data_IF_793045114890
#
_entry.id   IF_793045114890
#
_cell.length_a   1.000
_cell.length_b   1.000
_cell.length_c   1.000
_cell.angle_alpha   90.00
_cell.angle_beta   90.00
_cell.angle_gamma   90.00
#
_symmetry.space_group_name_H-M   'P 1'
#
loop_
_entity.id
_entity.type
_entity.pdbx_description
1 polymer ?
#
# COMPACT_ATOMS: atom_id res chain seq x y z
N UNK A 1 7.68 10.88 -5.49
CA UNK A 1 6.65 11.59 -4.98
C UNK A 1 6.54 11.17 -3.40
N UNK A 2 5.76 11.94 -2.87
CA UNK A 2 5.90 12.28 -1.48
C UNK A 2 4.36 11.52 -1.18
N UNK A 3 3.80 10.62 -0.02
CA UNK A 3 2.75 9.89 0.47
C UNK A 3 2.63 10.00 1.90
N UNK A 4 1.70 11.02 2.49
CA UNK A 4 1.78 11.07 3.73
C UNK A 4 0.79 9.70 4.44
N UNK A 5 0.89 9.19 5.73
CA UNK A 5 0.89 8.21 6.26
C UNK A 5 1.02 8.39 7.55
N UNK A 6 -0.37 8.64 8.46
CA UNK A 6 -0.41 9.12 9.71
C UNK A 6 0.45 10.67 9.62
N UNK A 7 1.16 10.91 10.71
CA UNK A 7 2.10 12.29 10.69
C UNK A 7 3.34 12.23 10.00
N UNK A 8 3.57 11.15 9.01
CA UNK A 8 5.06 11.29 8.69
C UNK A 8 4.51 10.92 7.06
N UNK A 9 6.01 11.75 6.68
CA UNK A 9 5.91 11.97 4.60
C UNK A 9 6.64 10.74 4.78
N UNK A 10 6.60 10.07 3.47
CA UNK A 10 7.30 8.84 2.73
C UNK A 10 7.61 9.73 1.31
N UNK A 11 9.01 9.54 1.37
CA UNK A 11 9.25 10.14 -0.15
C UNK A 11 9.78 8.57 -0.83
N UNK A 12 8.92 8.43 -1.88
CA UNK A 12 8.85 6.71 -2.62
C UNK A 12 9.20 7.40 -4.28
N UNK A 13 9.13 5.94 -4.58
CA UNK A 13 9.20 5.76 -5.98
C UNK A 13 7.66 5.81 -6.15
N UNK A 14 7.48 6.35 -7.60
CA UNK A 14 6.38 6.64 -7.77
C UNK A 14 6.38 5.02 -8.82
N UNK A 15 4.71 4.35 -9.46
CA UNK A 15 4.69 3.11 -10.20
C UNK A 15 4.77 3.35 -11.44
N UNK A 16 4.74 2.65 -12.03
CA UNK A 16 4.65 2.70 -13.58
C UNK A 16 3.33 2.19 -13.99
N UNK A 17 2.69 2.15 -15.10
CA UNK A 17 1.32 1.24 -15.43
C UNK A 17 1.39 0.17 -15.42
N UNK A 18 2.62 -0.62 -15.64
CA UNK A 18 2.54 -1.93 -15.46
C UNK A 18 2.97 -2.53 -14.16
N UNK A 19 3.26 -1.59 -13.36
CA UNK A 19 3.35 -2.02 -11.75
C UNK A 19 2.10 -1.89 -10.97
N UNK A 20 0.95 -0.74 -11.58
CA UNK A 20 -0.42 -0.63 -10.95
C UNK A 20 -0.93 -1.70 -11.63
N UNK A 21 -1.31 -2.16 -12.35
CA UNK A 21 -1.88 -3.54 -13.11
C UNK A 21 -1.48 -4.45 -12.35
N UNK A 22 -0.04 -4.64 -12.07
CA UNK A 22 -0.10 -5.95 -11.26
C UNK A 22 -0.51 -5.82 -9.61
N UNK A 23 -0.15 -4.71 -9.03
CA UNK A 23 -1.14 -4.67 -7.90
C UNK A 23 -2.45 -4.77 -7.74
N UNK A 24 -3.42 -4.30 -9.13
CA UNK A 24 -4.66 -4.33 -9.18
C UNK A 24 -4.98 -6.32 -9.02
N UNK A 25 -4.11 -6.84 -10.25
CA UNK A 25 -4.22 -8.31 -10.10
C UNK A 25 -3.77 -8.98 -8.55
N UNK A 26 -3.12 -8.64 -8.00
CA UNK A 26 -2.64 -8.99 -7.09
C UNK A 26 -3.81 -9.13 -5.72
N UNK A 27 -4.24 -7.50 -5.86
CA UNK A 27 -5.75 -7.30 -4.55
C UNK A 27 -6.44 -7.75 -5.21
N UNK A 28 -7.24 -8.54 -6.81
CA UNK A 28 -7.87 -9.10 -6.88
C UNK A 28 -8.15 -10.66 -5.73
N UNK A 29 -6.90 -11.06 -6.04
CA UNK A 29 -6.28 -12.23 -5.14
C UNK A 29 -6.79 -12.31 -3.99
N UNK A 30 -6.85 -11.12 -3.08
CA UNK A 30 -7.36 -11.11 -1.75
C UNK A 30 -8.58 -11.23 -1.06
N UNK A 31 -9.43 -10.81 -2.20
CA UNK A 31 -10.57 -11.14 -1.46
C UNK A 31 -11.26 -12.08 -2.67
N UNK A 32 -11.47 -13.05 -2.25
CA UNK A 32 -12.01 -14.34 -2.87
C UNK A 32 -13.38 -14.92 -1.70
N UNK A 33 -14.51 -14.60 -2.57
CA UNK A 33 -15.84 -15.41 -2.31
C UNK A 33 -16.21 -14.62 -0.70
N UNK A 34 -15.89 -13.16 -0.51
CA UNK A 34 -16.07 -12.70 0.34
C UNK A 34 -15.01 -12.43 2.00
N UNK A 35 -14.24 -13.44 1.60
CA UNK A 35 -13.40 -13.57 2.45
C UNK A 35 -11.75 -13.27 2.03
N UNK A 36 -10.97 -12.57 3.31
CA UNK A 36 -10.07 -12.18 3.05
C UNK A 36 -8.57 -13.17 2.69
N UNK A 37 -7.70 -13.22 1.73
CA UNK A 37 -6.50 -13.90 1.66
C UNK A 37 -5.48 -13.09 2.26
N UNK A 38 -4.87 -13.86 3.33
CA UNK A 38 -4.05 -12.80 4.42
C UNK A 38 -2.98 -12.74 3.65
N UNK A 39 -2.67 -14.19 2.84
CA UNK A 39 -0.76 -14.43 2.26
C UNK A 39 -1.28 -13.56 0.87
N UNK A 40 -2.27 -13.45 -0.21
CA UNK A 40 -2.07 -12.89 -0.82
C UNK A 40 -2.01 -11.21 -0.48
N UNK A 41 -2.48 -11.31 0.49
CA UNK A 41 -2.32 -9.82 0.91
C UNK A 41 -1.41 -8.85 1.57
N UNK A 42 -0.33 -9.66 2.08
CA UNK A 42 0.86 -9.66 2.38
C UNK A 42 1.99 -10.00 1.10
N UNK A 43 1.30 -10.52 -0.57
CA UNK A 43 2.00 -10.20 -0.85
C UNK A 43 1.88 -8.97 -1.43
N UNK A 44 0.67 -8.11 -1.97
CA UNK A 44 0.45 -6.89 -2.61
C UNK A 44 1.47 -6.05 -1.39
N UNK A 45 1.27 -5.91 -0.54
CA UNK A 45 2.39 -5.18 1.02
C UNK A 45 3.75 -5.41 0.21
N UNK A 46 4.20 -6.62 -0.12
CA UNK A 46 5.46 -6.99 -0.41
C UNK A 46 6.07 -6.40 -1.78
N UNK A 47 5.36 -6.44 -2.84
CA UNK A 47 5.34 -5.58 -3.71
C UNK A 47 5.12 -4.02 -3.71
N UNK A 48 4.35 -3.63 -3.03
CA UNK A 48 4.40 -2.26 -2.75
C UNK A 48 5.32 -2.05 -2.26
N UNK A 49 5.77 -2.28 -1.60
CA UNK A 49 7.62 -2.14 -0.63
C UNK A 49 8.63 -1.78 -2.01
N UNK A 50 8.38 -3.17 -2.30
CA UNK A 50 9.41 -2.86 -3.44
C UNK A 50 9.08 -1.90 -4.81
N UNK A 51 8.60 -1.51 -5.01
CA UNK A 51 7.78 -0.59 -6.33
C UNK A 51 8.62 0.66 -5.14
N UNK A 52 7.82 0.81 -4.57
CA UNK A 52 8.49 2.45 -3.63
C UNK A 52 9.81 2.23 -3.39
N UNK A 53 10.60 1.18 -3.02
CA UNK A 53 12.37 1.41 -2.61
C UNK A 53 11.95 1.59 -1.26
N UNK A 54 11.44 1.32 -0.57
CA UNK A 54 11.62 0.79 0.98
C UNK A 54 12.07 -0.85 1.19
N UNK A 55 12.95 -0.54 2.18
CA UNK A 55 13.52 -1.81 2.67
C UNK A 55 13.57 -1.44 4.38
N UNK A 56 14.06 -3.03 5.20
CA UNK A 56 14.15 -3.37 5.95
C UNK A 56 14.73 -1.95 7.18
N UNK A 57 15.56 -1.38 6.35
CA UNK A 57 15.88 0.10 6.72
C UNK A 57 15.44 0.90 7.29
N UNK A 58 13.84 1.29 6.50
CA UNK A 58 13.02 2.14 6.20
C UNK A 58 12.06 2.04 7.46
N UNK A 59 12.28 1.01 8.06
CA UNK A 59 10.99 0.21 8.97
C UNK A 59 11.76 -0.33 10.33
N UNK A 60 12.76 -0.06 10.66
CA UNK A 60 13.72 -0.68 11.81
C UNK A 60 13.25 -0.83 12.86
N UNK A 61 12.77 0.78 13.56
CA UNK A 61 12.18 1.01 14.49
C UNK A 61 10.31 1.09 14.45
N UNK A 62 9.92 0.13 13.81
CA UNK A 62 8.87 0.06 13.55
C UNK A 62 7.92 -0.99 14.20
N UNK A 63 6.95 -1.37 14.48
CA UNK A 63 6.26 -2.44 14.60
C UNK A 63 5.49 -2.80 13.43
N UNK A 64 5.20 -4.03 13.20
CA UNK A 64 4.42 -4.51 12.11
C UNK A 64 3.37 -4.24 11.62
N UNK A 65 2.51 -3.44 12.62
CA UNK A 65 1.09 -3.23 12.34
C UNK A 65 1.59 -1.73 11.69
N UNK A 66 2.57 -0.88 12.32
CA UNK A 66 2.96 0.75 11.50
C UNK A 66 3.34 -0.20 10.01
N UNK A 67 3.94 -0.89 10.30
CA UNK A 67 4.78 -0.86 8.69
C UNK A 67 3.47 -1.61 7.63
N UNK A 68 2.78 -2.50 7.97
CA UNK A 68 1.64 -2.90 7.37
C UNK A 68 0.42 -1.54 7.11
N UNK A 69 0.03 -0.49 7.92
CA UNK A 69 0.05 0.66 7.45
C UNK A 69 0.68 1.58 7.12
N UNK A 70 1.96 1.75 6.94
CA UNK A 70 2.18 2.59 6.05
C UNK A 70 2.56 2.23 4.77
N UNK A 71 2.91 0.65 4.30
CA UNK A 71 2.79 0.23 2.81
C UNK A 71 1.02 -0.02 2.29
N UNK A 72 0.06 -0.19 3.02
CA UNK A 72 -1.35 -0.24 2.87
C UNK A 72 -1.67 1.62 2.22
N UNK A 73 -1.14 2.45 2.79
CA UNK A 73 -1.35 3.80 2.64
C UNK A 73 -0.90 4.27 1.35
N UNK A 74 0.42 3.99 1.48
CA UNK A 74 1.26 3.89 -0.36
C UNK A 74 0.11 3.18 -0.78
N UNK A 75 -0.03 1.78 -1.00
CA UNK A 75 -0.86 1.33 -2.10
C UNK A 75 -2.19 1.84 -2.51
N UNK A 76 -2.53 2.21 -1.60
CA UNK A 76 -4.03 3.22 -1.84
C UNK A 76 -3.46 4.24 -2.69
N UNK A 77 -2.36 5.06 -2.40
CA UNK A 77 -1.58 5.85 -3.26
C UNK A 77 -1.77 5.91 -4.99
N UNK A 78 -1.21 4.55 -5.14
CA UNK A 78 -0.53 4.31 -5.72
C UNK A 78 -1.44 3.53 -7.07
N UNK A 79 -2.78 3.29 -6.40
CA UNK A 79 -4.22 2.58 -7.18
C UNK A 79 -4.91 3.68 -7.59
N UNK A 80 -4.21 4.82 -6.73
CA UNK A 80 -5.74 6.03 -6.92
C UNK A 80 -7.25 6.62 -6.09
N UNK A 81 -6.95 5.48 -5.41
CA UNK A 81 -8.21 5.74 -4.02
C UNK A 81 -7.69 5.93 -3.34
N UNK A 82 -8.94 7.10 -3.04
CA UNK A 82 -8.69 7.78 -1.93
C UNK A 82 -9.45 7.59 -1.19
N UNK A 83 -8.99 7.61 0.31
CA UNK A 83 -9.20 7.24 1.39
C UNK A 83 -10.33 7.67 1.61
N UNK A 84 -11.72 6.83 2.23
CA UNK A 84 -12.81 7.40 2.49
C UNK A 84 -12.49 8.65 2.95
N UNK A 85 -13.26 9.81 2.66
CA UNK A 85 -13.12 11.11 3.29
C UNK A 85 -14.44 11.07 3.73
N UNK A 86 -14.65 12.00 3.81
CA UNK A 86 -15.24 11.56 3.58
C UNK A 86 -16.01 12.27 3.83
N UNK A 87 -15.51 12.90 3.26
CA UNK A 87 -16.22 13.15 3.33
C UNK A 87 -16.58 14.14 2.64
N UNK A 88 -16.61 13.93 2.85
CA UNK A 88 -17.16 14.39 2.10
C UNK A 88 -17.48 14.49 1.51
N UNK A 89 -18.27 14.89 2.13
CA UNK A 89 -18.57 14.92 1.69
C UNK A 89 -19.20 14.59 1.60
N UNK A 90 -19.43 14.75 1.63
CA UNK A 90 -19.96 14.52 1.50
C UNK A 90 -19.77 14.66 1.51
#
# INVERSE_FOLDING_TARGET
MIVKVGKKDWDINDCTYAERRELHKLNAKVWWEGKMDVESYYDVLEKVGVIAGLGENDFKDMDMAKVDEVLQGIFLEYLGIEPAKKDSGG
#
